data_IF_016088636436
#
_entry.id   IF_016088636436
#
_cell.length_a   1.000
_cell.length_b   1.000
_cell.length_c   1.000
_cell.angle_alpha   90.00
_cell.angle_beta   90.00
_cell.angle_gamma   90.00
#
_symmetry.space_group_name_H-M   'P 1'
#
loop_
_entity.id
_entity.type
_entity.pdbx_description
1 polymer ?
#
# COMPACT_ATOMS: atom_id res chain seq x y z
N UNK A 1 16.10 -24.78 -55.55
CA UNK A 1 16.57 -24.21 -54.59
C UNK A 1 16.41 -22.64 -54.60
N UNK A 2 15.71 -22.08 -53.75
CA UNK A 2 15.63 -20.75 -53.45
C UNK A 2 15.32 -20.63 -51.88
N UNK A 3 17.07 -19.66 -51.58
CA UNK A 3 16.85 -19.18 -49.81
C UNK A 3 16.29 -18.38 -50.20
N UNK A 4 15.08 -18.59 -49.14
CA UNK A 4 14.43 -16.56 -49.17
C UNK A 4 14.67 -16.69 -47.67
N UNK A 5 16.00 -15.06 -47.61
CA UNK A 5 16.70 -14.66 -46.59
C UNK A 5 15.51 -13.20 -46.08
N UNK A 6 15.05 -14.02 -44.51
CA UNK A 6 13.83 -13.25 -44.12
C UNK A 6 14.73 -12.33 -43.14
N UNK A 7 14.84 -11.37 -43.49
CA UNK A 7 15.44 -9.67 -42.71
C UNK A 7 14.55 -9.45 -41.84
N UNK A 8 15.18 -9.87 -40.48
CA UNK A 8 14.27 -9.25 -39.44
C UNK A 8 14.93 -7.73 -39.31
N UNK A 9 13.87 -6.57 -39.50
CA UNK A 9 13.73 -6.04 -39.04
C UNK A 9 13.93 -5.70 -37.99
N UNK A 10 14.50 -5.38 -37.00
CA UNK A 10 14.59 -4.34 -35.70
C UNK A 10 13.90 -3.11 -35.95
N UNK A 11 12.34 -2.99 -35.07
CA UNK A 11 12.00 -2.23 -35.05
C UNK A 11 12.93 -1.73 -33.58
N UNK A 12 13.35 -0.63 -33.68
CA UNK A 12 14.23 0.00 -32.46
C UNK A 12 12.49 1.11 -32.01
N UNK A 13 12.26 0.37 -31.18
CA UNK A 13 11.50 1.39 -30.55
C UNK A 13 11.83 2.41 -29.89
N UNK A 14 11.70 3.77 -30.48
CA UNK A 14 11.86 4.64 -30.21
C UNK A 14 10.62 5.01 -28.96
N UNK A 15 11.86 5.12 -27.85
CA UNK A 15 10.77 5.44 -26.47
C UNK A 15 10.76 6.42 -26.58
N UNK A 16 9.10 7.03 -26.39
CA UNK A 16 9.59 8.48 -26.26
C UNK A 16 9.45 9.27 -25.33
N UNK A 17 10.42 9.96 -24.56
CA UNK A 17 10.47 10.89 -23.61
C UNK A 17 9.48 10.83 -22.54
N UNK A 18 9.13 10.02 -21.92
CA UNK A 18 7.63 10.50 -21.15
C UNK A 18 7.98 11.78 -19.94
N UNK A 19 7.03 12.78 -20.88
CA UNK A 19 7.17 14.11 -20.11
C UNK A 19 6.52 14.22 -18.71
N UNK A 20 6.89 14.37 -17.86
CA UNK A 20 5.76 13.65 -16.92
C UNK A 20 5.80 15.15 -15.51
N UNK A 21 4.77 15.53 -15.32
CA UNK A 21 4.51 17.09 -14.59
C UNK A 21 4.15 16.05 -12.60
N UNK A 22 4.66 16.94 -11.72
CA UNK A 22 3.89 16.40 -10.35
C UNK A 22 2.79 15.94 -10.46
N UNK A 23 1.72 16.81 -10.79
CA UNK A 23 0.54 15.64 -10.68
C UNK A 23 0.16 14.40 -11.33
N UNK A 24 0.76 14.21 -12.41
CA UNK A 24 0.53 12.82 -13.38
C UNK A 24 1.47 11.74 -12.33
N UNK A 25 2.66 12.67 -12.03
CA UNK A 25 3.74 11.24 -11.04
C UNK A 25 2.93 11.17 -9.88
N UNK A 26 2.15 11.83 -9.37
CA UNK A 26 1.43 11.44 -8.01
C UNK A 26 0.31 10.35 -8.79
N UNK A 27 -0.18 10.68 -9.80
CA UNK A 27 -1.67 9.83 -10.47
C UNK A 27 -1.09 8.41 -10.78
N UNK A 28 0.28 8.98 -11.00
CA UNK A 28 0.64 7.07 -12.08
C UNK A 28 1.15 6.27 -10.76
N UNK A 29 1.72 6.62 -9.42
CA UNK A 29 1.64 6.09 -8.26
C UNK A 29 1.27 5.50 -7.70
N UNK A 30 -0.37 6.05 -7.41
CA UNK A 30 -1.45 5.78 -6.45
C UNK A 30 -2.07 4.91 -7.58
N UNK A 31 -1.52 4.55 -8.72
CA UNK A 31 -2.36 3.62 -9.64
C UNK A 31 -1.53 2.10 -9.69
N UNK A 32 -0.28 2.46 -9.73
CA UNK A 32 0.95 1.48 -10.11
C UNK A 32 1.94 1.08 -8.96
N UNK A 33 1.73 2.10 -7.67
CA UNK A 33 2.74 2.03 -6.60
C UNK A 33 2.22 0.31 -5.58
N UNK A 34 3.42 -0.19 -5.35
CA UNK A 34 3.40 -1.98 -5.10
C UNK A 34 3.00 -1.75 -3.91
N UNK A 35 3.34 -0.26 -3.07
CA UNK A 35 2.30 -0.53 -1.50
C UNK A 35 1.23 -0.39 -1.81
N UNK A 36 0.36 0.76 -2.82
CA UNK A 36 -1.26 1.34 -2.43
C UNK A 36 -1.67 -0.60 -3.30
N UNK A 37 -1.05 -1.53 -4.08
CA UNK A 37 -1.72 -2.82 -4.79
C UNK A 37 -2.08 -3.47 -3.52
N UNK A 38 -0.90 -3.40 -2.67
CA UNK A 38 -0.88 -4.14 -1.15
C UNK A 38 -1.64 -4.07 -0.33
N UNK A 39 -1.95 -2.53 -0.21
CA UNK A 39 -3.18 -2.11 0.71
C UNK A 39 -4.58 -2.24 -0.07
N UNK A 40 -4.84 -2.33 -1.20
CA UNK A 40 -5.79 -2.48 -1.89
C UNK A 40 -5.83 -4.27 -1.54
N UNK A 41 -5.12 -4.89 -1.59
CA UNK A 41 -4.93 -6.00 -1.30
C UNK A 41 -5.44 -6.54 0.13
N UNK A 42 -4.86 -5.67 0.82
CA UNK A 42 -5.84 -6.31 2.38
C UNK A 42 -7.13 -6.04 2.56
N UNK A 43 -7.47 -4.90 1.59
CA UNK A 43 -9.16 -4.28 1.73
C UNK A 43 -9.59 -5.59 1.10
N UNK A 44 -9.24 -5.90 0.23
CA UNK A 44 -9.97 -7.43 -0.70
C UNK A 44 -9.97 -8.31 0.58
N UNK A 45 -8.99 -8.96 1.03
CA UNK A 45 -8.62 -9.75 2.21
C UNK A 45 -9.37 -9.32 3.10
N UNK A 46 -9.73 -8.50 3.56
CA UNK A 46 -10.95 -7.94 4.77
C UNK A 46 -12.52 -7.86 4.29
N UNK A 47 -12.36 -7.93 3.12
CA UNK A 47 -13.51 -8.02 2.60
C UNK A 47 -14.68 -9.70 2.09
N UNK A 48 -13.31 -10.06 1.93
CA UNK A 48 -13.75 -11.66 2.00
C UNK A 48 -13.79 -12.47 3.44
N UNK A 49 -13.03 -11.67 4.25
CA UNK A 49 -13.21 -12.36 5.64
C UNK A 49 -15.00 -11.69 6.16
N UNK A 50 -15.40 -10.36 5.63
CA UNK A 50 -17.32 -10.19 6.43
C UNK A 50 -17.75 -10.98 5.37
N UNK A 51 -17.60 -11.97 4.13
CA UNK A 51 -18.27 -12.72 3.18
C UNK A 51 -18.51 -14.53 4.61
N UNK A 52 -17.20 -14.62 4.40
CA UNK A 52 -16.88 -15.63 5.36
C UNK A 52 -17.42 -15.50 6.75
N UNK A 53 -17.74 -14.32 7.18
CA UNK A 53 -17.89 -14.46 8.69
C UNK A 53 -19.72 -14.33 8.24
N UNK A 54 -20.42 -13.59 7.11
CA UNK A 54 -21.29 -13.67 7.16
C UNK A 54 -22.20 -15.02 6.82
N UNK A 55 -21.45 -16.25 6.34
CA UNK A 55 -21.60 -17.29 5.47
C UNK A 55 -22.06 -18.53 6.39
N UNK A 56 -21.49 -18.17 7.64
CA UNK A 56 -21.52 -18.87 9.09
C UNK A 56 -22.97 -19.18 9.30
N UNK A 57 -23.58 -17.72 9.34
CA UNK A 57 -25.12 -17.76 9.20
C UNK A 57 -26.09 -17.98 8.28
N UNK A 58 -25.46 -18.15 7.24
CA UNK A 58 -26.37 -18.90 6.32
C UNK A 58 -26.56 -20.08 6.43
N UNK A 59 -28.11 -20.96 5.72
CA UNK A 59 -27.98 -22.40 5.33
C UNK A 59 -26.73 -23.15 4.34
N UNK A 60 -26.10 -24.26 4.84
CA UNK A 60 -24.93 -25.02 4.20
C UNK A 60 -25.66 -26.03 3.95
N UNK A 61 -24.99 -26.20 2.42
CA UNK A 61 -25.65 -27.63 1.67
C UNK A 61 -24.34 -28.39 1.44
N UNK A 62 -24.34 -29.95 2.02
CA UNK A 62 -23.14 -30.45 1.75
C UNK A 62 -23.45 -31.83 1.07
N UNK A 63 -23.16 -32.67 0.17
CA UNK A 63 -22.88 -33.31 -0.20
C UNK A 63 -22.21 -34.47 0.82
N UNK A 64 -22.24 -35.71 0.90
CA UNK A 64 -21.07 -36.80 1.48
C UNK A 64 -21.52 -38.22 0.78
N UNK A 65 -20.12 -38.84 0.40
CA UNK A 65 -20.35 -40.18 -0.09
C UNK A 65 -19.71 -40.47 0.76
N UNK A 66 -19.85 -41.71 1.16
CA UNK A 66 -19.02 -42.88 1.70
C UNK A 66 -19.49 -44.62 1.75
N UNK A 67 -17.80 -44.74 0.81
CA UNK A 67 -18.45 -46.47 1.06
C UNK A 67 -17.26 -46.77 2.01
N UNK A 68 -17.60 -48.19 2.92
CA UNK A 68 -17.26 -48.74 3.84
C UNK A 68 -17.17 -50.08 3.56
N UNK A 69 -16.14 -51.01 3.76
CA UNK A 69 -15.99 -52.49 3.60
C UNK A 69 -15.91 -52.95 4.58
N UNK A 70 -16.38 -53.89 5.32
CA UNK A 70 -16.62 -54.26 6.75
C UNK A 70 -15.68 -56.23 6.69
N UNK A 71 -14.88 -55.84 7.00
CA UNK A 71 -13.61 -57.25 7.10
C UNK A 71 -14.43 -58.10 7.84
N UNK A 72 -14.68 -57.48 8.86
CA UNK A 72 -15.21 -58.86 10.01
C UNK A 72 -16.34 -58.11 10.60
N UNK A 73 -17.19 -58.64 11.28
CA UNK A 73 -18.29 -57.86 11.64
C UNK A 73 -18.53 -58.75 13.50
N UNK A 74 -18.35 -57.96 14.30
CA UNK A 74 -18.67 -58.89 15.45
C UNK A 74 -20.21 -59.11 15.67
N UNK A 75 -21.02 -58.29 15.75
CA UNK A 75 -22.56 -58.64 15.76
C UNK A 75 -23.14 -59.67 15.05
N UNK A 76 -22.65 -59.43 13.57
CA UNK A 76 -22.79 -60.53 12.39
C UNK A 76 -22.29 -62.31 12.93
N UNK A 77 -21.47 -62.15 13.78
CA UNK A 77 -20.72 -63.69 14.50
C UNK A 77 -21.46 -63.90 15.54
N UNK A 78 -21.79 -63.09 16.40
CA UNK A 78 -22.83 -62.83 17.60
C UNK A 78 -24.07 -63.76 17.93
N UNK A 79 -25.10 -62.58 16.83
CA UNK A 79 -26.55 -62.77 16.87
C UNK A 79 -26.38 -63.85 15.89
N UNK A 80 -26.31 -63.42 14.40
CA UNK A 80 -26.76 -63.56 13.38
C UNK A 80 -26.49 -63.20 12.17
N UNK A 81 -26.21 -64.13 10.92
CA UNK A 81 -25.62 -63.72 9.42
C UNK A 81 -26.68 -62.39 8.90
N UNK A 82 -28.17 -62.27 9.27
CA UNK A 82 -28.69 -61.09 8.54
C UNK A 82 -27.92 -59.60 8.83
N UNK A 83 -27.30 -59.76 9.93
CA UNK A 83 -26.29 -58.26 9.83
C UNK A 83 -24.79 -58.52 9.28
N UNK A 84 -24.76 -59.37 8.30
CA UNK A 84 -23.32 -58.87 7.78
C UNK A 84 -23.37 -58.37 6.55
N UNK A 85 -23.35 -57.26 6.16
CA UNK A 85 -23.62 -56.32 5.20
C UNK A 85 -21.96 -55.41 4.99
N UNK A 86 -21.35 -56.92 4.45
CA UNK A 86 -20.07 -56.21 4.19
C UNK A 86 -19.66 -54.87 3.12
N UNK A 87 -20.23 -54.39 2.39
CA UNK A 87 -20.38 -53.38 1.70
C UNK A 87 -21.13 -52.11 1.89
N UNK A 88 -20.91 -51.36 1.89
CA UNK A 88 -22.42 -50.43 2.43
C UNK A 88 -21.60 -48.74 1.76
N UNK A 89 -22.63 -48.65 0.59
CA UNK A 89 -22.31 -47.27 -0.19
C UNK A 89 -23.50 -45.89 0.19
N UNK A 90 -23.13 -45.20 1.15
CA UNK A 90 -24.01 -43.97 1.53
C UNK A 90 -23.98 -42.56 0.46
N UNK A 91 -24.95 -41.94 -0.12
CA UNK A 91 -24.90 -40.80 -0.39
C UNK A 91 -25.99 -39.78 0.03
N UNK A 92 -25.56 -39.05 1.06
CA UNK A 92 -26.52 -37.99 1.70
C UNK A 92 -26.27 -36.62 1.32
N UNK A 93 -27.28 -35.97 1.15
CA UNK A 93 -27.31 -34.29 1.03
C UNK A 93 -27.61 -34.40 1.84
N UNK A 94 -26.74 -33.29 3.01
CA UNK A 94 -27.30 -32.74 4.78
C UNK A 94 -27.23 -30.87 4.35
N UNK A 95 -28.46 -30.51 4.44
CA UNK A 95 -28.89 -28.73 4.58
C UNK A 95 -29.14 -28.77 6.20
N UNK A 96 -28.29 -27.85 6.55
CA UNK A 96 -27.90 -27.51 8.30
C UNK A 96 -27.96 -26.28 8.03
N UNK A 97 -28.87 -25.29 9.16
CA UNK A 97 -28.89 -24.12 9.55
C UNK A 97 -28.78 -23.99 11.07
N UNK A 98 -27.89 -23.06 11.13
CA UNK A 98 -28.04 -22.47 12.82
C UNK A 98 -28.83 -21.54 12.98
N UNK A 99 -29.41 -21.86 13.90
CA UNK A 99 -30.68 -20.30 14.36
C UNK A 99 -30.58 -19.77 15.31
N UNK A 100 -29.23 -20.21 15.83
CA UNK A 100 -28.98 -19.62 17.45
C UNK A 100 -27.57 -20.00 17.82
N UNK A 101 -26.90 -19.46 17.75
CA UNK A 101 -25.56 -19.68 18.57
C UNK A 101 -24.77 -18.71 19.43
N UNK A 102 -25.64 -18.00 20.54
CA UNK A 102 -25.25 -16.93 21.61
C UNK A 102 -24.76 -15.46 20.90
N UNK A 103 -25.56 -15.63 19.23
CA UNK A 103 -25.41 -14.21 19.07
C UNK A 103 -24.03 -14.16 18.05
N UNK A 104 -23.09 -15.33 17.97
CA UNK A 104 -22.16 -15.09 17.63
C UNK A 104 -21.70 -14.47 15.87
N UNK A 105 -22.69 -15.22 15.64
CA UNK A 105 -22.62 -14.90 14.16
C UNK A 105 -22.83 -13.19 14.00
N UNK A 106 -23.69 -12.99 13.98
CA UNK A 106 -23.79 -11.10 14.30
C UNK A 106 -22.83 -10.22 15.14
N UNK A 107 -22.27 -11.28 15.60
CA UNK A 107 -20.73 -10.55 16.66
C UNK A 107 -19.65 -10.62 15.78
N UNK A 108 -19.70 -11.74 15.13
CA UNK A 108 -18.47 -11.76 14.75
C UNK A 108 -18.37 -10.85 13.05
N UNK A 109 -19.88 -11.03 12.73
CA UNK A 109 -20.24 -10.33 11.38
C UNK A 109 -19.56 -9.03 11.44
N UNK A 110 -20.29 -8.24 12.45
CA UNK A 110 -19.96 -7.30 12.91
C UNK A 110 -18.30 -6.44 13.04
N UNK A 111 -17.81 -7.03 13.78
CA UNK A 111 -15.98 -7.72 14.02
C UNK A 111 -15.69 -7.08 12.64
N UNK A 112 -16.05 -8.23 12.15
CA UNK A 112 -15.37 -8.30 10.72
C UNK A 112 -15.56 -6.80 9.32
N UNK A 113 -16.63 -6.62 10.00
CA UNK A 113 -16.88 -4.81 8.79
C UNK A 113 -16.76 -3.93 9.40
N UNK A 114 -16.34 -3.88 11.05
CA UNK A 114 -15.26 -3.14 11.48
C UNK A 114 -13.64 -3.25 11.28
N UNK A 115 -13.42 -4.35 10.98
CA UNK A 115 -12.32 -4.54 10.51
C UNK A 115 -11.52 -3.91 9.38
N UNK A 116 -12.55 -4.73 8.10
CA UNK A 116 -12.78 -4.02 6.72
C UNK A 116 -12.40 -2.56 6.30
N UNK A 117 -13.62 -1.46 7.29
CA UNK A 117 -13.61 -0.08 7.37
C UNK A 117 -12.05 0.34 7.33
N UNK A 118 -11.56 -0.58 8.95
CA UNK A 118 -10.38 0.14 9.73
C UNK A 118 -9.28 -0.37 7.98
N UNK A 119 -9.32 -1.33 7.44
CA UNK A 119 -8.71 -1.46 6.54
C UNK A 119 -8.49 -0.33 5.38
N UNK A 120 -9.81 -0.08 5.13
CA UNK A 120 -9.99 1.04 4.29
C UNK A 120 -9.35 1.95 4.72
N UNK A 121 -9.69 2.81 5.60
CA UNK A 121 -8.89 4.15 6.38
C UNK A 121 -7.58 3.70 6.33
N UNK A 122 -7.08 2.76 6.85
CA UNK A 122 -5.09 2.60 6.24
C UNK A 122 -4.57 2.24 5.57
N UNK A 123 -5.50 2.05 4.21
CA UNK A 123 -5.59 1.75 2.93
C UNK A 123 -5.26 3.50 2.11
N UNK A 124 -6.01 4.42 2.70
CA UNK A 124 -6.26 5.86 2.92
C UNK A 124 -4.90 6.59 2.78
N UNK A 125 -3.86 5.91 4.31
CA UNK A 125 -3.07 6.60 4.73
C UNK A 125 -2.02 6.19 4.10
N UNK A 126 -2.09 4.59 3.53
CA UNK A 126 -0.77 4.15 2.48
C UNK A 126 -0.77 5.24 1.00
N UNK A 127 -1.88 5.61 0.44
CA UNK A 127 -1.63 6.27 -1.04
C UNK A 127 -1.12 7.79 0.10
N UNK A 128 -1.89 8.45 1.09
CA UNK A 128 -0.80 9.62 1.21
C UNK A 128 0.71 9.55 1.60
N UNK A 129 0.78 8.33 2.12
CA UNK A 129 2.07 8.22 2.25
C UNK A 129 2.79 8.10 1.40
N UNK A 130 2.70 6.93 0.14
CA UNK A 130 2.90 7.05 -1.12
C UNK A 130 2.93 8.24 -2.42
N UNK A 131 1.88 9.26 -1.98
CA UNK A 131 1.94 10.81 -3.02
C UNK A 131 2.88 11.44 -2.17
N UNK A 132 3.28 11.95 -1.00
CA UNK A 132 4.25 12.76 0.02
C UNK A 132 5.55 11.81 -0.22
N UNK A 133 5.76 10.94 -0.79
CA UNK A 133 7.00 9.32 -1.23
C UNK A 133 7.43 10.18 -2.57
N UNK A 134 6.35 10.00 -3.66
CA UNK A 134 6.46 10.32 -4.58
C UNK A 134 6.39 11.93 -5.08
N UNK A 135 6.09 12.89 -4.23
CA UNK A 135 6.47 14.20 -4.15
C UNK A 135 7.51 14.38 -3.44
N UNK A 136 8.55 13.68 -2.68
CA UNK A 136 9.66 14.18 -1.83
C UNK A 136 10.70 13.72 -3.25
N UNK A 137 10.57 12.49 -4.32
CA UNK A 137 11.56 12.46 -4.95
C UNK A 137 11.08 13.08 -5.87
N UNK A 138 10.11 13.46 -7.01
CA UNK A 138 10.27 13.99 -7.67
C UNK A 138 10.91 15.31 -8.02
N UNK A 139 10.68 16.09 -6.12
CA UNK A 139 10.99 17.30 -5.98
C UNK A 139 12.82 17.54 -5.66
N UNK A 140 12.90 16.20 -5.19
CA UNK A 140 14.36 15.58 -5.18
C UNK A 140 15.37 15.51 -6.35
N UNK A 141 14.13 15.30 -7.38
CA UNK A 141 15.16 14.59 -8.74
C UNK A 141 15.15 16.26 -9.52
N UNK A 142 13.92 17.31 -9.27
CA UNK A 142 13.67 18.49 -9.69
C UNK A 142 15.19 19.72 -9.18
N UNK A 143 15.79 18.84 -8.06
CA UNK A 143 16.38 19.89 -7.05
C UNK A 143 17.35 19.16 -7.90
N UNK A 144 18.28 18.31 -8.12
CA UNK A 144 19.18 17.72 -8.64
C UNK A 144 19.51 18.23 -10.13
N UNK A 145 18.44 18.25 -10.74
CA UNK A 145 18.38 18.54 -12.28
C UNK A 145 19.32 20.43 -12.42
N UNK A 146 18.37 21.23 -11.15
CA UNK A 146 18.66 22.68 -10.87
C UNK A 146 19.89 22.78 -10.43
N UNK A 147 20.77 21.92 -9.51
CA UNK A 147 21.45 22.34 -9.06
C UNK A 147 22.99 21.52 -9.98
N UNK A 148 22.97 20.79 -10.98
CA UNK A 148 23.47 19.86 -12.58
C UNK A 148 23.66 21.40 -13.06
N UNK A 149 22.32 21.47 -13.49
CA UNK A 149 22.84 23.51 -14.19
C UNK A 149 23.66 24.38 -13.49
N UNK A 150 23.27 24.82 -12.17
CA UNK A 150 23.37 25.54 -11.40
C UNK A 150 25.62 25.46 -11.43
N UNK A 151 26.05 24.35 -11.04
CA UNK A 151 27.11 24.10 -11.24
C UNK A 151 27.56 23.79 -12.88
N UNK A 152 27.11 23.58 -13.52
CA UNK A 152 27.58 23.80 -14.76
C UNK A 152 27.55 24.78 -15.42
N UNK A 153 27.04 26.07 -15.40
CA UNK A 153 26.94 27.27 -15.48
C UNK A 153 28.11 27.95 -14.63
N UNK A 154 28.53 27.53 -13.59
CA UNK A 154 29.65 28.21 -12.91
C UNK A 154 31.29 27.48 -13.67
N UNK A 155 30.97 26.40 -14.09
CA UNK A 155 32.20 25.73 -15.05
C UNK A 155 32.27 26.65 -16.52
N UNK A 156 31.18 26.77 -16.93
CA UNK A 156 31.09 27.70 -18.14
C UNK A 156 32.10 29.48 -17.64
N UNK A 157 31.16 29.67 -16.65
CA UNK A 157 31.91 30.94 -16.11
C UNK A 157 33.48 30.79 -15.91
N UNK A 158 34.04 30.14 -15.18
CA UNK A 158 35.73 29.56 -14.47
C UNK A 158 36.31 29.30 -15.84
N UNK A 159 35.78 29.20 -16.97
CA UNK A 159 36.38 29.01 -18.67
C UNK A 159 36.84 29.84 -19.36
N UNK A 160 35.42 30.82 -19.00
CA UNK A 160 35.55 31.99 -19.18
C UNK A 160 36.69 32.95 -19.19
N UNK A 161 36.46 32.74 -17.54
CA UNK A 161 37.41 33.64 -16.37
C UNK A 161 39.25 32.95 -17.09
N UNK A 162 39.37 31.64 -17.21
CA UNK A 162 40.61 31.16 -17.60
C UNK A 162 41.23 31.97 -18.89
N UNK A 163 40.26 32.01 -19.95
CA UNK A 163 40.85 32.24 -21.22
C UNK A 163 40.15 34.40 -21.41
N UNK A 164 39.81 34.87 -20.14
CA UNK A 164 40.63 36.20 -19.96
C UNK A 164 41.56 36.38 -19.43
N UNK A 165 41.97 35.65 -18.36
CA UNK A 165 43.06 35.15 -18.06
C UNK A 165 44.63 35.81 -18.52
N UNK A 166 44.61 34.27 -19.36
CA UNK A 166 45.38 33.90 -20.89
C UNK A 166 45.55 35.18 -21.53
N UNK A 167 44.55 36.05 -21.73
CA UNK A 167 44.76 37.28 -22.48
C UNK A 167 45.25 38.67 -21.96
N UNK A 168 44.99 38.66 -20.69
CA UNK A 168 45.23 39.54 -19.81
C UNK A 168 46.70 39.07 -19.70
N UNK A 169 47.44 38.18 -19.33
CA UNK A 169 48.93 37.59 -19.06
C UNK A 169 49.33 38.17 -20.52
N UNK A 170 48.81 37.41 -21.80
CA UNK A 170 50.04 38.07 -22.95
C UNK A 170 49.51 39.35 -23.08
N UNK A 171 49.13 40.17 -22.52
CA UNK A 171 48.78 41.64 -22.84
C UNK A 171 49.70 42.23 -21.47
N UNK A 172 50.60 41.19 -20.78
CA UNK A 172 51.60 42.22 -19.53
C UNK A 172 50.67 42.04 -18.63
N UNK A 173 49.33 43.04 -18.04
CA UNK A 173 48.27 42.94 -16.85
C UNK A 173 48.43 42.26 -15.86
N UNK A 174 48.70 40.57 -15.77
CA UNK A 174 48.38 39.82 -14.83
C UNK A 174 49.47 39.30 -14.41
N UNK A 175 49.49 38.47 -13.67
CA UNK A 175 50.81 37.31 -13.08
C UNK A 175 50.20 36.05 -13.66
N UNK A 176 51.38 35.56 -14.21
CA UNK A 176 51.60 34.20 -14.56
C UNK A 176 50.66 33.07 -13.18
N UNK A 177 50.96 33.68 -12.02
CA UNK A 177 50.09 32.98 -10.79
C UNK A 177 48.75 33.34 -11.24
N UNK A 178 48.12 34.52 -11.37
CA UNK A 178 46.76 34.72 -11.91
C UNK A 178 46.02 33.15 -12.94
N UNK A 179 46.70 33.24 -14.18
CA UNK A 179 46.28 32.08 -15.14
C UNK A 179 46.18 30.56 -14.10
N UNK A 180 47.57 30.33 -13.49
CA UNK A 180 47.45 29.12 -13.19
C UNK A 180 46.59 28.94 -11.85
N UNK A 181 45.81 29.64 -10.85
CA UNK A 181 45.05 29.94 -9.79
C UNK A 181 43.33 29.61 -11.24
N UNK A 182 43.41 30.57 -11.86
CA UNK A 182 42.17 30.44 -12.68
C UNK A 182 41.93 29.04 -13.17
N UNK A 183 42.59 28.73 -14.06
CA UNK A 183 43.06 26.50 -14.13
C UNK A 183 42.71 26.03 -13.24
N UNK A 184 43.16 25.76 -11.96
CA UNK A 184 42.86 24.93 -10.92
C UNK A 184 41.45 25.37 -10.46
N UNK A 185 41.19 26.26 -10.23
CA UNK A 185 39.37 26.48 -10.02
C UNK A 185 38.67 26.32 -10.78
N UNK A 186 39.22 26.27 -12.53
CA UNK A 186 38.26 25.70 -13.68
C UNK A 186 38.19 23.77 -12.79
N UNK A 187 39.59 23.57 -13.03
CA UNK A 187 39.54 21.99 -12.71
C UNK A 187 38.91 21.30 -11.69
N UNK A 188 38.88 22.16 -10.31
CA UNK A 188 38.37 22.10 -8.99
C UNK A 188 36.78 21.62 -9.44
N UNK A 189 36.12 22.62 -10.32
CA UNK A 189 34.83 21.88 -10.67
C UNK A 189 34.59 21.15 -10.97
N UNK A 190 34.84 20.65 -12.28
CA UNK A 190 34.57 19.84 -13.30
C UNK A 190 34.38 18.48 -12.36
N UNK A 191 35.01 18.00 -11.41
CA UNK A 191 34.47 16.83 -10.89
C UNK A 191 32.89 16.72 -10.09
N UNK A 192 33.01 18.27 -9.37
CA UNK A 192 31.07 18.68 -9.09
C UNK A 192 30.20 18.86 -9.85
N UNK A 193 30.59 19.10 -11.03
CA UNK A 193 29.35 19.08 -12.11
C UNK A 193 29.29 17.13 -12.31
N UNK A 194 30.16 16.58 -12.41
CA UNK A 194 30.39 14.95 -12.60
C UNK A 194 29.58 14.20 -11.82
N UNK A 195 29.98 15.11 -10.33
CA UNK A 195 28.99 14.54 -8.85
C UNK A 195 27.59 14.63 -9.59
N UNK A 196 26.96 15.92 -9.75
CA UNK A 196 26.02 16.63 -9.59
C UNK A 196 25.15 15.36 -11.05
N UNK A 197 25.69 15.71 -11.93
CA UNK A 197 25.26 14.80 -13.17
C UNK A 197 24.53 13.54 -12.82
N UNK A 198 25.56 12.89 -11.61
CA UNK A 198 25.50 11.41 -11.24
C UNK A 198 24.67 11.39 -10.12
N UNK A 199 24.12 12.84 -9.00
CA UNK A 199 23.53 12.77 -8.23
C UNK A 199 21.60 12.95 -8.65
N UNK A 200 22.06 13.30 -10.22
CA UNK A 200 20.64 13.59 -10.80
C UNK A 200 20.19 11.89 -11.16
N UNK A 201 20.96 11.66 -12.06
CA UNK A 201 20.56 10.16 -12.25
C UNK A 201 20.21 9.06 -11.25
N UNK A 202 20.71 9.22 -10.22
CA UNK A 202 20.30 8.81 -9.18
C UNK A 202 19.21 9.08 -8.79
N UNK A 203 18.35 10.35 -8.61
CA UNK A 203 17.34 10.26 -8.29
C UNK A 203 16.30 10.57 -8.98
N UNK A 204 16.34 10.73 -10.13
CA UNK A 204 15.31 9.76 -11.26
C UNK A 204 15.34 8.44 -11.25
N UNK A 205 16.67 7.36 -11.09
CA UNK A 205 16.34 5.86 -10.94
C UNK A 205 15.07 6.00 -9.55
N UNK A 206 15.42 6.74 -8.35
CA UNK A 206 14.64 6.44 -7.18
C UNK A 206 13.22 7.16 -7.86
N UNK A 207 12.81 7.72 -8.44
CA UNK A 207 11.39 8.01 -9.00
C UNK A 207 10.89 7.45 -9.89
N UNK A 208 11.63 7.06 -10.69
CA UNK A 208 11.34 5.61 -11.56
C UNK A 208 10.60 4.40 -10.68
N UNK A 209 11.60 4.20 -9.93
CA UNK A 209 11.50 2.71 -9.02
C UNK A 209 9.65 3.33 -8.38
N UNK A 210 9.48 4.33 -7.87
CA UNK A 210 8.33 4.63 -7.35
C UNK A 210 7.18 4.30 -7.89
N UNK A 211 6.97 4.97 -9.04
CA UNK A 211 6.23 4.86 -9.92
C UNK A 211 5.92 3.35 -10.86
N UNK A 212 7.10 2.59 -10.84
CA UNK A 212 6.73 1.28 -11.58
C UNK A 212 7.29 1.15 -12.79
N UNK A 213 8.22 2.21 -13.24
CA UNK A 213 8.52 2.45 -14.70
C UNK A 213 9.56 1.70 -14.54
N UNK A 214 10.23 1.20 -15.77
CA UNK A 214 11.03 1.01 -16.01
C UNK A 214 12.67 1.49 -15.97
N UNK A 215 13.69 0.95 -15.75
CA UNK A 215 14.79 1.62 -15.32
C UNK A 215 15.24 2.67 -15.84
N UNK A 216 15.32 1.89 -17.65
CA UNK A 216 15.99 2.70 -18.52
C UNK A 216 14.79 3.91 -18.81
N UNK A 217 13.39 3.49 -18.70
CA UNK A 217 12.50 4.98 -19.05
C UNK A 217 13.31 6.32 -19.29
N UNK A 218 13.02 7.00 -20.38
CA UNK A 218 13.56 8.43 -20.26
C UNK A 218 12.79 9.26 -19.87
N UNK A 219 12.91 9.83 -18.64
CA UNK A 219 11.81 10.85 -17.97
C UNK A 219 12.36 12.26 -18.39
N UNK A 220 11.55 13.17 -18.75
CA UNK A 220 11.79 15.09 -18.62
C UNK A 220 11.04 15.06 -17.08
N UNK A 221 11.32 15.86 -16.87
CA UNK A 221 10.26 16.39 -15.44
C UNK A 221 10.02 17.95 -15.90
N UNK A 222 8.32 18.35 -15.69
CA UNK A 222 8.33 19.59 -16.52
C UNK A 222 7.90 20.51 -15.16
N UNK A 223 7.34 20.35 -14.04
CA UNK A 223 7.35 20.97 -12.79
C UNK A 223 8.64 21.65 -12.39
N UNK A 224 8.57 22.99 -12.57
CA UNK A 224 9.48 23.43 -12.23
C UNK A 224 8.88 24.60 -10.84
N UNK A 225 10.12 24.12 -9.33
CA UNK A 225 9.83 25.22 -8.35
C UNK A 225 10.43 26.28 -8.28
N UNK A 226 9.32 27.26 -8.67
CA UNK A 226 9.64 28.96 -8.26
C UNK A 226 8.89 29.34 -7.12
N UNK A 227 9.31 30.58 -6.43
CA UNK A 227 8.97 31.47 -5.82
C UNK A 227 7.44 31.57 -5.36
N UNK A 228 6.80 31.53 -6.61
CA UNK A 228 5.55 31.96 -7.13
C UNK A 228 4.89 30.86 -6.61
N UNK A 229 5.41 29.47 -6.59
CA UNK A 229 4.44 28.08 -6.32
C UNK A 229 4.41 27.82 -4.76
N UNK A 230 5.90 28.28 -4.39
CA UNK A 230 6.47 28.07 -2.92
C UNK A 230 4.99 28.87 -1.95
N UNK A 231 4.75 30.39 -2.57
CA UNK A 231 3.83 31.36 -2.34
C UNK A 231 2.31 30.25 -1.75
N UNK A 232 1.70 30.03 -3.47
CA UNK A 232 0.47 29.24 -3.08
C UNK A 232 0.23 28.07 -1.91
N UNK A 233 1.52 26.96 -2.32
CA UNK A 233 1.79 26.30 -1.03
C UNK A 233 1.61 26.65 0.46
N UNK A 234 1.94 27.63 0.78
CA UNK A 234 2.33 28.30 1.77
C UNK A 234 0.51 28.90 2.20
N UNK A 235 0.32 29.52 1.08
CA UNK A 235 -1.40 30.20 1.49
C UNK A 235 -2.08 28.53 1.34
N UNK A 236 -2.60 27.58 0.80
CA UNK A 236 -3.38 26.20 1.24
C UNK A 236 -2.80 25.76 2.50
N UNK A 237 -1.31 25.53 3.51
CA UNK A 237 -1.30 25.35 3.91
C UNK A 237 -1.72 26.35 5.66
N UNK A 238 -2.45 27.51 5.31
CA UNK A 238 -2.51 28.11 5.89
C UNK A 238 -4.29 27.77 6.45
N UNK A 239 -4.70 27.24 5.96
CA UNK A 239 -6.34 26.69 6.54
C UNK A 239 -6.34 26.63 7.71
N UNK A 240 -7.61 27.16 8.23
CA UNK A 240 -7.87 26.45 9.57
C UNK A 240 -7.38 25.16 10.02
N UNK A 241 -7.52 24.58 11.50
CA UNK A 241 -7.04 23.30 12.13
C UNK A 241 -8.43 22.32 11.71
N UNK A 242 -7.74 21.26 11.49
CA UNK A 242 -8.64 19.67 11.55
C UNK A 242 -8.39 18.95 13.04
N UNK A 243 -9.27 18.64 13.13
CA UNK A 243 -9.82 17.80 14.42
C UNK A 243 -8.69 16.59 14.24
N UNK A 244 -7.75 16.18 15.20
CA UNK A 244 -7.14 14.85 15.18
C UNK A 244 -7.91 14.04 15.15
N UNK A 245 -9.07 13.98 16.01
CA UNK A 245 -9.85 12.71 16.35
C UNK A 245 -10.21 12.27 14.64
N UNK A 246 -10.37 12.83 13.26
CA UNK A 246 -10.70 12.43 12.37
C UNK A 246 -9.58 12.06 11.43
N UNK A 247 -8.18 12.09 11.66
CA UNK A 247 -7.48 11.87 10.80
C UNK A 247 -7.85 9.89 11.00
N UNK A 248 -7.24 8.97 9.77
CA UNK A 248 -7.92 7.67 8.85
C UNK A 248 -7.09 6.94 10.19
N UNK A 249 -6.06 7.11 10.25
CA UNK A 249 -5.12 5.77 11.27
C UNK A 249 -5.86 6.14 12.46
N UNK A 250 -6.52 7.24 13.07
CA UNK A 250 -6.93 7.13 14.74
C UNK A 250 -8.51 6.45 14.40
N UNK A 251 -8.98 6.68 13.17
CA UNK A 251 -11.04 6.42 13.58
C UNK A 251 -9.97 4.63 13.00
N UNK A 252 -9.07 4.52 12.48
CA UNK A 252 -8.95 3.20 11.97
C UNK A 252 -8.21 2.18 13.54
N UNK A 253 -7.70 2.61 14.14
CA UNK A 253 -7.85 2.12 15.74
C UNK A 253 -8.39 2.29 16.53
N UNK A 254 -9.66 3.01 16.34
CA UNK A 254 -10.69 2.97 16.88
C UNK A 254 -11.32 1.96 16.43
N UNK A 255 -12.02 1.42 15.16
CA UNK A 255 -12.67 1.01 14.59
C UNK A 255 -11.78 -0.83 15.02
N UNK A 256 -10.57 -0.69 15.49
CA UNK A 256 -9.88 -1.79 15.50
C UNK A 256 -10.38 -2.51 17.35
N UNK A 257 -10.47 -1.59 17.92
CA UNK A 257 -10.64 -1.47 19.23
C UNK A 257 -12.55 -1.94 19.61
N UNK A 258 -13.27 -1.18 18.94
CA UNK A 258 -14.84 -1.50 18.83
C UNK A 258 -15.01 -3.44 18.07
N UNK A 259 -13.90 -3.17 17.16
CA UNK A 259 -13.99 -4.63 16.39
C UNK A 259 -13.72 -5.63 17.78
N UNK A 260 -12.71 -5.46 18.68
CA UNK A 260 -12.05 -6.28 19.78
C UNK A 260 -13.19 -6.58 20.90
N UNK A 261 -13.94 -5.32 21.19
CA UNK A 261 -14.78 -5.50 21.77
C UNK A 261 -16.29 -6.64 21.38
N UNK A 262 -16.42 -6.58 20.27
CA UNK A 262 -17.21 -7.51 19.32
C UNK A 262 -16.85 -8.45 19.49
N UNK A 263 -15.68 -9.21 19.59
CA UNK A 263 -15.31 -10.46 19.79
C UNK A 263 -15.35 -10.50 21.56
N UNK A 264 -15.66 -10.04 21.86
CA UNK A 264 -15.65 -10.76 23.67
C UNK A 264 -17.43 -11.05 23.41
N UNK A 265 -18.36 -10.23 23.16
CA UNK A 265 -19.73 -10.63 22.87
C UNK A 265 -19.40 -12.11 22.13
N UNK A 266 -18.81 -12.33 21.02
CA UNK A 266 -18.48 -13.67 20.54
C UNK A 266 -18.15 -14.93 21.10
N UNK A 267 -17.09 -14.76 21.88
CA UNK A 267 -16.29 -15.15 22.59
C UNK A 267 -17.62 -15.50 24.05
N UNK A 268 -18.48 -14.61 24.32
CA UNK A 268 -19.15 -15.06 25.61
C UNK A 268 -20.36 -16.11 24.67
N UNK A 269 -20.59 -16.21 23.70
CA UNK A 269 -21.33 -16.68 23.31
C UNK A 269 -20.87 -18.63 23.26
N UNK A 270 -19.67 -19.11 24.09
CA UNK A 270 -20.00 -20.22 24.14
C UNK A 270 -20.50 -20.86 25.34
N UNK A 271 -20.78 -19.70 26.16
CA UNK A 271 -21.69 -19.95 27.25
C UNK A 271 -22.85 -20.44 27.04
N UNK A 272 -23.41 -20.31 25.77
CA UNK A 272 -24.96 -20.14 25.51
C UNK A 272 -25.23 -21.64 24.73
N UNK A 273 -26.64 -22.06 24.69
CA UNK A 273 -26.79 -23.04 23.68
C UNK A 273 -26.76 -23.00 22.64
N UNK A 274 -26.29 -23.51 21.40
CA UNK A 274 -26.65 -23.62 19.72
C UNK A 274 -28.10 -24.45 19.78
N UNK A 275 -28.48 -23.71 18.79
CA UNK A 275 -29.40 -24.33 17.70
C UNK A 275 -29.52 -24.75 16.31
N UNK A 276 -30.03 -25.98 16.27
CA UNK A 276 -29.55 -26.21 14.44
C UNK A 276 -30.54 -26.41 14.05
N UNK A 277 -30.79 -26.55 12.94
CA UNK A 277 -32.03 -27.43 12.65
C UNK A 277 -31.26 -28.03 11.07
N UNK A 278 -31.47 -29.21 10.86
CA UNK A 278 -31.02 -29.92 9.82
C UNK A 278 -31.95 -30.57 8.78
N UNK A 279 -31.50 -30.75 7.92
CA UNK A 279 -32.59 -31.84 6.78
C UNK A 279 -31.62 -32.29 5.89
N UNK A 280 -31.54 -33.86 6.49
CA UNK A 280 -30.68 -34.45 5.22
C UNK A 280 -31.61 -35.87 4.67
N UNK A 281 -30.98 -35.71 3.25
CA UNK A 281 -31.90 -36.42 2.43
C UNK A 281 -30.70 -37.40 1.39
N UNK A 282 -30.80 -39.03 1.61
CA UNK A 282 -29.70 -39.37 1.14
C UNK A 282 -29.85 -41.13 0.18
N UNK A 283 -29.48 -41.43 0.02
CA UNK A 283 -29.70 -42.79 -0.27
C UNK A 283 -28.39 -44.12 0.18
N UNK A 284 -28.84 -45.22 0.41
CA UNK A 284 -28.06 -46.54 0.86
C UNK A 284 -28.06 -47.25 0.21
N UNK A 285 -26.76 -48.35 0.23
CA UNK A 285 -27.02 -48.86 -0.49
C UNK A 285 -25.94 -50.77 -0.10
N UNK A 286 -26.73 -51.47 0.17
CA UNK A 286 -25.63 -52.39 0.97
C UNK A 286 -25.75 -54.00 -0.14
N UNK A 287 -24.99 -53.62 -0.67
CA UNK A 287 -24.62 -55.20 -1.71
C UNK A 287 -23.64 -56.22 -1.38
N UNK A 288 -23.39 -57.64 -1.72
CA UNK A 288 -22.87 -58.08 -1.43
C UNK A 288 -21.39 -58.21 -2.11
N UNK A 289 -21.40 -57.61 -3.56
CA UNK A 289 -20.27 -57.32 -4.33
C UNK A 289 -19.90 -56.08 -3.90
N UNK A 290 -18.46 -55.64 -3.98
CA UNK A 290 -17.68 -54.49 -3.88
C UNK A 290 -18.43 -53.44 -4.56
N UNK A 291 -19.37 -53.27 -5.38
CA UNK A 291 -19.53 -52.03 -6.40
C UNK A 291 -21.00 -52.09 -5.86
N UNK A 292 -21.42 -50.61 -6.55
CA UNK A 292 -22.47 -49.72 -5.92
C UNK A 292 -23.59 -51.09 -7.14
N UNK A 293 -24.90 -51.02 -6.53
CA UNK A 293 -25.73 -51.78 -7.75
C UNK A 293 -26.31 -50.94 -8.73
N UNK A 294 -26.33 -51.69 -9.81
CA UNK A 294 -26.95 -51.27 -11.26
C UNK A 294 -28.23 -51.15 -10.83
N UNK A 295 -28.90 -50.11 -11.90
CA UNK A 295 -30.19 -49.65 -11.96
C UNK A 295 -30.79 -51.16 -12.40
N UNK A 296 -32.09 -51.30 -11.92
CA UNK A 296 -32.70 -52.14 -11.92
C UNK A 296 -32.31 -53.95 -11.27
N UNK A 297 -30.93 -53.70 -10.24
CA UNK A 297 -30.67 -54.95 -9.37
C UNK A 297 -31.44 -54.78 -8.33
N UNK A 298 -32.29 -55.96 -8.24
CA UNK A 298 -33.11 -56.41 -6.65
C UNK A 298 -31.97 -57.23 -5.82
N UNK A 299 -32.31 -56.84 -4.67
CA UNK A 299 -31.49 -57.70 -3.29
C UNK A 299 -32.08 -58.30 -3.31
N UNK A 300 -32.45 -59.55 -3.32
CA UNK A 300 -33.71 -60.95 -2.72
C UNK A 300 -33.53 -60.84 -1.49
N UNK A 301 -32.74 -60.03 -0.83
CA UNK A 301 -32.66 -60.84 1.23
C UNK A 301 -33.72 -59.35 1.19
N UNK A 302 -33.73 -58.18 0.77
CA UNK A 302 -34.73 -57.14 1.38
C UNK A 302 -36.07 -56.42 0.13
N UNK A 303 -35.99 -57.41 -0.31
CA UNK A 303 -37.54 -57.50 -1.42
C UNK A 303 -38.03 -58.95 -1.60
N UNK A 304 -38.53 -59.61 -0.48
CA UNK A 304 -38.98 -60.86 -0.84
C UNK A 304 -40.32 -61.07 -1.47
N UNK A 305 -40.50 -62.38 -2.13
CA UNK A 305 -41.51 -62.19 -3.38
C UNK A 305 -42.48 -62.01 -2.64
N UNK A 306 -43.41 -61.49 -3.56
CA UNK A 306 -44.74 -61.16 -2.80
C UNK A 306 -44.70 -59.93 -1.83
N UNK A 307 -44.10 -58.97 -1.63
CA UNK A 307 -43.87 -57.84 -1.17
C UNK A 307 -44.36 -56.55 -2.04
N UNK A 308 -45.20 -55.88 -1.54
CA UNK A 308 -46.04 -54.76 -2.39
C UNK A 308 -44.79 -54.00 -3.13
N UNK A 309 -45.24 -53.73 -4.69
CA UNK A 309 -43.95 -52.98 -5.47
C UNK A 309 -43.45 -51.68 -4.52
N UNK A 310 -43.17 -51.92 -3.93
CA UNK A 310 -42.56 -50.36 -3.17
C UNK A 310 -41.28 -49.85 -4.08
N UNK A 311 -41.22 -48.55 -3.65
CA UNK A 311 -40.92 -47.82 -4.93
C UNK A 311 -38.89 -48.08 -4.94
N UNK A 312 -38.52 -48.38 -3.32
CA UNK A 312 -37.15 -48.76 -2.97
C UNK A 312 -36.87 -50.25 -3.53
N UNK A 313 -37.74 -51.44 -3.92
CA UNK A 313 -37.76 -52.62 -4.19
C UNK A 313 -37.33 -52.57 -6.05
N UNK A 314 -38.07 -51.30 -6.55
CA UNK A 314 -37.73 -50.86 -8.10
C UNK A 314 -36.44 -50.31 -8.32
N UNK A 315 -35.58 -50.18 -7.38
CA UNK A 315 -34.72 -48.90 -7.42
C UNK A 315 -33.09 -49.22 -7.46
N UNK A 316 -33.10 -50.55 -7.30
CA UNK A 316 -31.81 -51.50 -7.78
C UNK A 316 -31.13 -51.75 -6.33
N UNK A 317 -31.96 -51.80 -5.44
CA UNK A 317 -31.23 -51.83 -4.55
C UNK A 317 -30.95 -50.72 -3.07
N UNK A 318 -31.61 -49.49 -4.04
CA UNK A 318 -30.84 -48.23 -3.04
C UNK A 318 -31.85 -47.95 -2.34
N UNK A 319 -31.60 -47.30 -1.22
CA UNK A 319 -32.89 -47.04 -0.18
C UNK A 319 -33.06 -45.81 0.51
N UNK A 320 -33.93 -44.73 -0.06
CA UNK A 320 -34.23 -43.63 0.68
C UNK A 320 -34.04 -43.58 2.02
N UNK A 321 -32.93 -42.28 2.48
CA UNK A 321 -33.49 -41.70 3.74
C UNK A 321 -33.27 -40.80 4.00
N UNK A 322 -34.19 -40.23 4.45
CA UNK A 322 -34.83 -38.56 4.44
C UNK A 322 -35.34 -38.10 6.31
N UNK A 323 -34.32 -37.30 6.65
CA UNK A 323 -34.43 -36.91 8.33
C UNK A 323 -34.79 -35.47 8.49
N UNK A 324 -35.69 -35.01 8.95
CA UNK A 324 -35.38 -33.57 9.19
C UNK A 324 -35.57 -33.61 11.23
N UNK A 325 -34.66 -32.76 11.48
CA UNK A 325 -34.68 -32.09 12.43
C UNK A 325 -34.00 -31.37 13.48
N UNK A 326 -33.90 -30.96 15.10
CA UNK A 326 -33.44 -29.92 15.49
C UNK A 326 -32.24 -30.45 16.27
N UNK A 327 -31.03 -29.43 16.23
CA UNK A 327 -29.85 -30.24 17.32
C UNK A 327 -30.09 -28.94 18.53
N UNK A 328 -30.24 -29.34 19.50
CA UNK A 328 -30.31 -28.83 20.70
C UNK A 328 -28.81 -29.09 21.48
N UNK A 329 -27.71 -27.91 21.82
CA UNK A 329 -26.30 -28.20 22.59
C UNK A 329 -25.98 -27.55 23.25
N UNK A 330 -25.97 -27.78 25.25
CA UNK A 330 -25.84 -26.66 25.87
C UNK A 330 -24.43 -27.17 26.51
N UNK A 331 -23.13 -26.58 26.45
CA UNK A 331 -22.21 -27.16 27.09
C UNK A 331 -22.13 -27.03 28.79
N UNK A 332 -22.83 -27.68 29.39
CA UNK A 332 -23.01 -27.18 31.22
C UNK A 332 -21.52 -27.12 31.47
N UNK A 333 -20.65 -27.61 31.46
CA UNK A 333 -18.91 -27.71 32.01
C UNK A 333 -18.18 -28.13 30.79
N UNK A 334 -17.21 -27.00 30.17
CA UNK A 334 -16.37 -27.22 29.27
C UNK A 334 -14.91 -27.20 29.64
N UNK A 335 -14.71 -27.71 30.94
CA UNK A 335 -13.30 -27.17 31.65
C UNK A 335 -12.52 -25.63 31.62
N UNK A 336 -13.51 -24.83 31.36
CA UNK A 336 -13.02 -23.24 31.97
C UNK A 336 -12.67 -22.59 30.22
N UNK A 337 -12.50 -23.53 29.68
CA UNK A 337 -12.24 -22.62 27.94
C UNK A 337 -13.18 -21.99 27.76
N UNK A 338 -14.32 -21.54 27.53
CA UNK A 338 -15.48 -20.45 27.64
C UNK A 338 -14.64 -19.16 28.50
N UNK A 339 -14.25 -19.62 29.73
CA UNK A 339 -13.66 -18.24 30.39
C UNK A 339 -12.39 -18.18 29.87
N UNK A 340 -11.12 -19.05 29.93
CA UNK A 340 -10.23 -18.56 28.78
C UNK A 340 -10.82 -17.99 27.97
N UNK A 341 -11.46 -18.32 27.16
CA UNK A 341 -11.58 -17.25 25.83
C UNK A 341 -12.45 -16.46 25.75
N UNK A 342 -13.15 -16.18 27.13
CA UNK A 342 -13.33 -14.38 27.16
C UNK A 342 -12.38 -13.69 28.10
N UNK A 343 -11.11 -14.44 28.71
CA UNK A 343 -10.42 -13.27 29.42
C UNK A 343 -9.38 -13.28 28.24
N UNK A 344 -9.35 -13.64 27.29
CA UNK A 344 -8.02 -13.41 25.77
C UNK A 344 -8.89 -12.53 25.19
N UNK A 345 -9.91 -12.32 25.21
CA UNK A 345 -10.74 -11.24 24.19
C UNK A 345 -10.52 -10.17 24.98
N UNK A 346 -10.83 -10.06 26.49
CA UNK A 346 -10.59 -9.08 27.08
C UNK A 346 -9.31 -8.00 27.30
N UNK A 347 -8.24 -8.75 27.13
CA UNK A 347 -6.73 -8.67 27.07
C UNK A 347 -6.33 -8.36 25.34
N UNK A 348 -7.34 -8.84 24.30
CA UNK A 348 -7.27 -8.26 23.21
C UNK A 348 -7.84 -7.03 23.00
N UNK A 349 -8.49 -6.40 23.64
CA UNK A 349 -9.20 -4.87 23.64
C UNK A 349 -8.47 -4.43 24.48
N UNK A 350 -8.14 -4.31 25.52
CA UNK A 350 -6.90 -3.77 26.11
C UNK A 350 -6.00 -3.27 25.61
N UNK A 351 -5.12 -4.11 24.76
CA UNK A 351 -4.56 -3.86 23.95
C UNK A 351 -4.53 -2.66 23.37
N UNK A 352 -5.67 -2.99 22.21
CA UNK A 352 -5.94 -2.34 21.48
C UNK A 352 -6.84 -1.06 21.94
N UNK A 353 -7.21 -0.97 22.75
CA UNK A 353 -7.16 0.26 23.65
C UNK A 353 -5.95 1.06 24.00
N UNK A 354 -4.86 0.79 24.34
CA UNK A 354 -3.52 1.28 24.73
C UNK A 354 -2.80 1.71 23.34
N UNK A 355 -3.22 0.96 22.34
CA UNK A 355 -2.44 0.77 20.77
C UNK A 355 -3.62 2.18 20.08
N UNK A 356 -4.56 2.48 20.47
CA UNK A 356 -4.85 3.84 20.26
C UNK A 356 -5.59 4.75 20.66
N UNK A 357 -5.14 4.64 22.04
CA UNK A 357 -4.21 6.22 22.84
C UNK A 357 -2.82 6.28 22.60
N UNK A 358 -1.86 5.31 22.11
CA UNK A 358 -0.75 5.77 21.74
C UNK A 358 -1.18 6.25 20.17
N UNK A 359 -1.69 5.99 19.51
CA UNK A 359 -2.02 6.40 17.99
C UNK A 359 -2.78 8.27 17.90
N UNK A 360 -3.15 8.64 19.08
CA UNK A 360 -3.49 9.83 19.27
C UNK A 360 -2.26 10.38 19.84
N UNK A 361 -1.46 9.83 20.52
CA UNK A 361 -0.44 10.56 21.32
C UNK A 361 0.87 10.68 20.12
N UNK A 362 0.56 9.91 19.43
CA UNK A 362 1.71 9.85 17.81
C UNK A 362 0.94 11.26 16.73
N UNK A 363 0.03 10.94 16.56
CA UNK A 363 -0.67 11.77 15.65
C UNK A 363 -0.74 13.52 16.38
N UNK A 364 -1.03 13.71 17.66
CA UNK A 364 -0.89 14.91 18.25
C UNK A 364 0.96 15.48 18.01
N UNK A 365 1.77 14.56 18.28
CA UNK A 365 3.64 14.49 18.20
C UNK A 365 3.75 15.14 16.85
N UNK A 366 3.06 14.42 15.93
CA UNK A 366 3.99 14.70 14.26
C UNK A 366 2.40 15.47 13.74
N UNK A 367 1.52 16.30 14.34
CA UNK A 367 1.42 17.51 13.76
C UNK A 367 1.80 18.41 14.61
N UNK A 368 2.01 18.46 15.56
CA UNK A 368 3.23 19.54 16.51
C UNK A 368 4.64 19.86 15.42
N UNK A 369 5.24 18.89 15.64
CA UNK A 369 6.18 18.13 14.75
C UNK A 369 5.96 18.75 12.97
N UNK A 370 5.51 18.54 12.46
CA UNK A 370 5.45 19.00 11.32
C UNK A 370 4.77 20.79 11.17
N UNK A 371 4.26 21.28 11.73
CA UNK A 371 3.69 22.79 12.66
C UNK A 371 5.31 23.22 12.58
N UNK A 372 6.26 22.91 13.49
CA UNK A 372 7.07 23.59 13.77
C UNK A 372 8.03 23.51 12.61
N UNK A 373 8.20 22.08 11.77
CA UNK A 373 9.27 21.94 10.82
C UNK A 373 9.06 22.93 9.76
N UNK A 374 7.55 23.45 9.15
CA UNK A 374 7.28 24.54 8.44
C UNK A 374 7.33 25.60 8.35
N UNK A 375 7.03 26.31 10.22
CA UNK A 375 7.78 27.22 10.29
C UNK A 375 9.10 27.53 10.28
N UNK A 376 9.94 26.90 10.82
CA UNK A 376 11.74 26.67 10.17
C UNK A 376 11.65 26.89 8.59
N UNK A 377 11.51 25.75 8.00
CA UNK A 377 11.73 25.97 6.75
C UNK A 377 11.15 27.22 5.71
N UNK A 378 10.06 27.85 5.99
CA UNK A 378 9.63 29.14 5.82
C UNK A 378 10.40 29.97 6.14
N UNK A 379 10.82 30.31 7.43
CA UNK A 379 11.86 31.30 7.88
C UNK A 379 12.93 31.28 7.17
N UNK A 380 13.65 30.50 7.06
CA UNK A 380 14.47 29.76 6.36
C UNK A 380 14.47 29.77 4.73
N UNK A 381 13.66 29.60 3.96
CA UNK A 381 13.38 30.11 2.87
C UNK A 381 13.54 31.83 2.25
N UNK A 382 12.75 32.24 3.42
CA UNK A 382 12.57 34.17 3.15
C UNK A 382 14.20 34.35 3.48
N UNK A 383 15.05 34.05 4.27
CA UNK A 383 16.68 34.49 4.62
C UNK A 383 17.09 33.92 3.37
N UNK A 384 17.15 33.02 2.97
CA UNK A 384 18.01 32.27 1.67
C UNK A 384 17.81 33.31 0.63
N UNK A 385 16.30 33.76 -0.03
CA UNK A 385 16.11 34.40 -0.81
C UNK A 385 17.12 35.83 -0.77
N UNK A 386 17.12 36.17 0.03
CA UNK A 386 17.98 37.37 0.38
C UNK A 386 19.11 37.40 0.20
N UNK A 387 19.96 36.63 0.51
CA UNK A 387 21.02 36.11 0.40
C UNK A 387 21.61 35.61 -0.69
N UNK A 388 20.70 35.26 -1.58
CA UNK A 388 20.97 35.11 -3.56
C UNK A 388 20.88 36.90 -3.83
N UNK A 389 20.47 37.36 -3.77
CA UNK A 389 20.09 38.85 -4.52
C UNK A 389 21.19 39.39 -3.79
N UNK A 390 21.62 39.35 -2.46
CA UNK A 390 23.13 39.97 -1.78
C UNK A 390 24.45 39.61 -2.86
N UNK A 391 24.15 37.92 -2.52
CA UNK A 391 25.36 37.59 -3.36
C UNK A 391 25.38 37.61 -4.65
N UNK A 392 24.48 37.99 -5.65
CA UNK A 392 24.30 38.23 -6.70
C UNK A 392 24.83 39.68 -7.49
N UNK A 393 24.78 40.42 -6.46
CA UNK A 393 25.07 42.15 -6.81
C UNK A 393 26.59 41.91 -6.35
N UNK A 394 27.01 41.31 -4.90
CA UNK A 394 28.09 41.00 -4.75
C UNK A 394 29.09 40.58 -5.76
N UNK A 395 28.55 39.42 -6.74
CA UNK A 395 29.52 39.07 -7.58
C UNK A 395 29.65 40.25 -8.88
N UNK A 396 28.71 40.86 -9.21
CA UNK A 396 28.64 41.25 -10.29
C UNK A 396 29.33 42.21 -9.91
N UNK A 397 29.50 43.09 -8.79
CA UNK A 397 30.35 44.22 -8.49
C UNK A 397 31.77 43.88 -8.32
N UNK A 398 32.27 42.57 -8.06
CA UNK A 398 33.68 42.23 -7.93
C UNK A 398 33.85 42.06 -9.07
N UNK A 399 33.23 41.32 -10.20
CA UNK A 399 33.53 41.27 -11.08
C UNK A 399 33.92 42.25 -12.58
N UNK A 400 32.85 43.77 -12.55
CA UNK A 400 32.96 45.01 -12.76
C UNK A 400 34.50 45.93 -12.36
N UNK A 401 34.79 45.41 -11.31
CA UNK A 401 36.05 46.10 -10.50
C UNK A 401 37.12 44.98 -10.99
N UNK A 402 36.84 43.70 -11.49
CA UNK A 402 38.03 42.99 -11.90
C UNK A 402 38.30 43.22 -13.26
N UNK A 403 37.31 43.58 -14.56
CA UNK A 403 37.64 43.81 -15.30
C UNK A 403 38.17 45.31 -15.78
N UNK A 404 37.93 46.13 -14.58
CA UNK A 404 38.38 47.59 -14.63
C UNK A 404 40.20 47.59 -14.37
N UNK A 405 40.71 46.89 -13.38
CA UNK A 405 42.01 46.47 -12.85
C UNK A 405 41.61 47.17 -11.80
N UNK A 406 40.99 46.98 -11.12
CA UNK A 406 40.63 47.85 -9.50
C UNK A 406 40.39 46.81 -8.21
N UNK A 407 40.21 45.53 -8.68
CA UNK A 407 39.81 44.68 -7.85
C UNK A 407 40.72 43.28 -8.43
N UNK A 408 41.01 42.36 -7.28
CA UNK A 408 41.52 41.34 -7.72
C UNK A 408 40.66 39.63 -8.42
N UNK A 409 41.35 38.67 -8.93
CA UNK A 409 40.64 37.49 -9.28
C UNK A 409 40.21 36.91 -8.19
N UNK A 410 40.56 36.65 -6.91
CA UNK A 410 40.26 36.33 -5.33
C UNK A 410 38.78 36.90 -5.19
N UNK A 411 38.30 38.20 -5.08
CA UNK A 411 37.23 38.99 -5.12
C UNK A 411 36.95 38.05 -5.70
N UNK A 412 36.31 38.14 -7.09
CA UNK A 412 35.46 37.63 -7.99
C UNK A 412 35.42 36.11 -7.68
N UNK A 413 36.42 35.43 -7.61
CA UNK A 413 36.33 33.84 -7.29
C UNK A 413 35.69 33.66 -5.91
N UNK A 414 35.67 34.35 -4.47
CA UNK A 414 35.25 34.29 -3.63
C UNK A 414 33.80 34.60 -3.74
N UNK A 415 33.51 35.80 -4.43
CA UNK A 415 31.84 36.60 -4.53
C UNK A 415 31.09 35.12 -5.24
N UNK A 416 31.72 34.71 -6.56
CA UNK A 416 31.43 33.56 -7.31
C UNK A 416 30.81 32.20 -6.57
N UNK A 417 31.66 31.71 -5.38
CA UNK A 417 31.82 30.89 -4.68
C UNK A 417 30.37 30.94 -3.62
N UNK A 418 30.52 32.13 -3.27
CA UNK A 418 29.27 32.67 -2.63
C UNK A 418 27.43 32.61 -2.81
N UNK A 419 28.04 33.08 -4.37
CA UNK A 419 26.67 32.70 -5.19
C UNK A 419 26.48 31.82 -5.53
N UNK A 420 27.16 30.79 -5.96
CA UNK A 420 26.86 29.16 -6.19
C UNK A 420 26.47 28.54 -4.89
N UNK A 421 27.02 29.23 -3.27
CA UNK A 421 26.44 28.24 -2.76
C UNK A 421 24.98 29.12 -2.14
N UNK A 422 25.10 30.19 -2.33
CA UNK A 422 23.72 30.81 -1.90
C UNK A 422 22.42 30.63 -2.70
N UNK A 423 22.69 30.09 -4.20
CA UNK A 423 21.43 29.97 -5.05
C UNK A 423 21.38 28.21 -5.15
N UNK A 424 22.33 27.38 -4.69
CA UNK A 424 22.29 26.04 -4.05
C UNK A 424 21.35 25.68 -2.82
N UNK A 425 21.66 26.33 -1.79
CA UNK A 425 20.85 26.78 -1.03
C UNK A 425 19.28 27.31 -0.56
N UNK A 426 19.13 28.40 -1.29
CA UNK A 426 18.02 28.76 -1.87
C UNK A 426 17.06 27.85 -2.75
N UNK A 427 17.68 27.16 -3.45
CA UNK A 427 17.01 26.13 -4.58
C UNK A 427 16.41 24.90 -3.13
N UNK A 428 17.24 24.13 -2.32
CA UNK A 428 16.67 23.73 -1.87
C UNK A 428 15.96 23.88 -0.50
N UNK A 429 16.28 25.36 -0.11
CA UNK A 429 15.12 25.22 0.81
C UNK A 429 13.80 25.75 0.51
N UNK A 430 13.71 26.12 -1.13
CA UNK A 430 12.24 26.17 -1.72
C UNK A 430 12.01 24.76 -1.72
N UNK A 431 12.27 23.57 -2.24
CA UNK A 431 11.50 22.02 -1.82
C UNK A 431 11.43 21.58 -0.28
N UNK A 432 12.58 22.71 0.64
CA UNK A 432 12.28 21.92 2.51
C UNK A 432 10.82 22.84 2.31
N UNK A 433 10.35 23.77 1.71
CA UNK A 433 9.22 24.21 2.34
C UNK A 433 7.91 23.11 1.75
N UNK A 434 8.25 23.22 0.76
CA UNK A 434 7.07 22.31 -0.06
C UNK A 434 6.71 21.05 0.48
N UNK A 435 7.92 20.57 0.53
CA UNK A 435 7.97 19.52 1.41
C UNK A 435 7.47 19.15 3.02
N UNK A 436 7.58 20.69 3.72
CA UNK A 436 7.09 20.52 5.00
C UNK A 436 5.64 20.68 5.13
N UNK A 437 5.16 21.78 4.01
CA UNK A 437 3.84 22.11 3.71
C UNK A 437 3.12 20.73 3.20
N UNK A 438 3.62 19.79 2.54
CA UNK A 438 3.19 18.46 1.64
C UNK A 438 2.91 17.03 3.73
N UNK A 439 3.82 17.37 3.99
CA UNK A 439 3.92 16.90 5.52
C UNK A 439 2.68 17.14 6.42
N UNK A 440 2.76 18.71 6.57
CA UNK A 440 1.70 19.16 7.02
C UNK A 440 0.09 18.66 6.43
N UNK A 441 -0.38 19.13 5.87
CA UNK A 441 -1.24 18.60 5.29
C UNK A 441 -1.25 17.35 5.14
N UNK A 442 -1.12 16.18 5.15
CA UNK A 442 -1.17 14.60 5.76
C UNK A 442 -1.00 14.37 6.70
N UNK A 443 -0.35 15.20 7.65
CA UNK A 443 -0.03 14.85 9.45
C UNK A 443 -1.95 15.48 9.43
N UNK A 444 -2.11 16.24 9.18
CA UNK A 444 -3.71 16.93 9.57
C UNK A 444 -4.62 15.80 8.78
N UNK A 445 -4.31 15.10 8.08
CA UNK A 445 -5.58 14.40 6.80
C UNK A 445 -6.14 15.24 5.70
N UNK A 446 -4.88 16.30 5.53
CA UNK A 446 -5.57 16.90 4.54
C UNK A 446 -5.73 16.37 2.79
N UNK A 447 -6.09 17.16 1.89
CA UNK A 447 -5.51 16.91 0.76
C UNK A 447 -4.06 17.36 0.28
N UNK A 448 -2.96 17.11 0.08
CA UNK A 448 -2.32 17.68 -1.02
C UNK A 448 -2.13 18.28 -1.61
N UNK A 449 -1.29 19.72 -1.17
CA UNK A 449 -1.28 20.84 -2.26
C UNK A 449 -0.32 20.20 -3.37
N UNK A 450 -0.64 20.48 -4.89
CA UNK A 450 0.41 20.29 -5.17
C UNK A 450 0.38 21.77 -6.29
N UNK A 451 1.28 21.95 -7.70
CA UNK A 451 1.39 23.15 -8.45
C UNK A 451 0.25 23.30 -9.11
N UNK A 452 -0.44 24.21 -9.62
CA UNK A 452 -1.56 24.35 -10.54
C UNK A 452 -2.59 24.59 -9.49
N UNK A 453 -3.00 24.36 -8.34
CA UNK A 453 -4.13 24.65 -7.40
C UNK A 453 -4.89 23.13 -7.42
N UNK A 454 -4.41 22.25 -7.75
CA UNK A 454 -4.43 20.80 -7.58
C UNK A 454 -4.45 20.02 -5.75
N UNK A 455 -5.68 19.48 -6.11
CA UNK A 455 -5.38 18.99 -5.00
C UNK A 455 -5.42 17.07 -4.77
N UNK A 456 -4.52 16.76 -4.24
CA UNK A 456 -4.96 15.03 -4.08
C UNK A 456 -5.30 14.94 -2.56
N UNK A 457 -6.62 14.19 -2.82
CA UNK A 457 -7.58 13.57 -1.74
C UNK A 457 -6.81 12.17 -1.40
N UNK A 458 -7.08 11.54 -0.02
CA UNK A 458 -5.98 10.39 0.09
C UNK A 458 -7.41 10.10 0.55
N UNK A 459 -8.94 10.11 0.34
CA UNK A 459 -10.35 9.45 0.38
C UNK A 459 -11.03 9.51 -1.36
N UNK A 460 -10.59 10.17 -1.81
CA UNK A 460 -11.31 10.31 -3.30
C UNK A 460 -11.40 9.01 -4.61
N UNK A 461 -10.25 7.90 -4.09
CA UNK A 461 -10.29 6.72 -5.33
C UNK A 461 -11.20 5.23 -5.21
N UNK A 462 -11.76 5.82 -4.05
CA UNK A 462 -12.55 4.45 -3.45
C UNK A 462 -13.67 3.98 -4.31
N UNK A 463 -14.04 4.28 -5.46
CA UNK A 463 -14.87 4.67 -6.53
C UNK A 463 -14.39 4.45 -7.79
N UNK A 464 -13.46 3.82 -8.03
CA UNK A 464 -13.14 3.48 -9.44
C UNK A 464 -13.86 2.09 -9.89
N UNK A 465 -14.37 1.83 -10.83
CA UNK A 465 -14.96 0.15 -10.99
C UNK A 465 -13.96 -0.92 -11.20
#
# INVERSE_FOLDING_TARGET
MILTVAILSLAVVQQDTLRLSLPEAVTIALREADEVRRANADVKLTEAQVVTSRASALPQLRLTGTYNHVFANARARAVNQVFNQPNTYNLNANLSQTLFQGGREFASWRAARRVREAARLTAGETRAEVAVGVLRAYLGASLAERVERIRGENLILASQRVTQSEQLFNAGRVARYDVLRSRVERANLEPLVIQARNDREIALLDLRRLLNLPVEAPIELTTTIDSSTVSMILTAASQPDFNPENRASVRAAELTARARRDAIAAARADWLPTITVFFQSGVQAFPQSGFPPGRGETSPRFCPDGAPADRSCQNGGWFGDRTMGVNFSWPLFDGLRAKGAIDLAQANLEIAELALAQEREAVALEIARARAELARSRSIFAARRQTVTEADEAFRLASLRYSRGIGTSLEVSDSQLQLLISQTDEAQSAVDVYLAAAELARALGRPIPLPGGETISPQTTANAP
#
